data_IF_534412061792
#
_entry.id   IF_534412061792
#
_cell.length_a   1.000
_cell.length_b   1.000
_cell.length_c   1.000
_cell.angle_alpha   90.00
_cell.angle_beta   90.00
_cell.angle_gamma   90.00
#
_symmetry.space_group_name_H-M   'P 1'
#
loop_
_entity.id
_entity.type
_entity.pdbx_description
1 polymer ?
#
# COMPACT_ATOMS: atom_id res chain seq x y z
N UNK A 1 2.28 -16.39 10.89
CA UNK A 1 1.59 -15.37 11.07
C UNK A 1 1.27 -15.70 12.66
N UNK A 2 0.86 -15.13 14.02
CA UNK A 2 0.09 -14.88 14.53
C UNK A 2 -1.12 -15.06 14.69
N UNK A 3 -2.12 -15.63 15.63
CA UNK A 3 -3.68 -15.40 15.03
C UNK A 3 -4.06 -13.95 15.91
N UNK A 4 -4.47 -13.07 15.34
CA UNK A 4 -5.14 -11.56 15.58
C UNK A 4 -5.74 -11.94 16.43
N UNK A 5 -6.94 -13.15 16.53
CA UNK A 5 -7.66 -12.64 17.74
C UNK A 5 -7.22 -12.39 19.20
N UNK A 6 -5.51 -13.12 18.87
CA UNK A 6 -5.14 -12.82 20.52
C UNK A 6 -4.87 -11.20 20.94
N UNK A 7 -4.59 -10.07 19.56
CA UNK A 7 -4.43 -9.31 20.21
C UNK A 7 -5.55 -7.83 20.09
N UNK A 8 -5.31 -7.60 21.33
CA UNK A 8 -6.53 -6.79 22.08
C UNK A 8 -6.37 -5.60 20.98
N UNK A 9 -7.66 -5.02 20.88
CA UNK A 9 -7.94 -3.61 19.56
C UNK A 9 -7.21 -2.70 19.59
N UNK A 10 -6.92 -2.00 21.19
CA UNK A 10 -5.53 -1.07 21.46
C UNK A 10 -4.41 -1.50 20.71
N UNK A 11 -4.09 -2.98 20.93
CA UNK A 11 -2.68 -2.99 20.31
C UNK A 11 -2.70 -2.97 18.11
N UNK A 12 -4.24 -3.88 17.98
CA UNK A 12 -4.11 -3.68 16.66
C UNK A 12 -4.07 -1.80 16.24
N UNK A 13 -4.68 -1.21 17.16
CA UNK A 13 -4.76 -0.13 16.44
C UNK A 13 -3.31 1.13 16.48
N UNK A 14 -2.66 0.52 17.38
CA UNK A 14 -1.04 1.07 17.58
C UNK A 14 0.04 0.56 16.21
N UNK A 15 -0.42 -0.76 15.96
CA UNK A 15 -0.12 -1.60 14.34
C UNK A 15 -0.25 -0.78 13.16
N UNK A 16 -1.49 -0.66 13.46
CA UNK A 16 -2.61 0.23 12.26
C UNK A 16 -1.88 1.41 12.07
N UNK A 17 -1.71 2.18 13.36
CA UNK A 17 -0.83 3.61 13.14
C UNK A 17 0.32 3.70 12.52
N UNK A 18 1.29 2.59 13.45
CA UNK A 18 2.63 2.23 12.81
C UNK A 18 2.66 1.71 10.90
N UNK A 19 2.05 0.98 10.60
CA UNK A 19 1.95 0.89 9.04
C UNK A 19 1.35 1.76 8.35
N UNK A 20 0.47 2.94 8.94
CA UNK A 20 0.01 4.03 7.86
C UNK A 20 1.18 4.36 7.99
N UNK A 21 2.35 5.07 9.31
CA UNK A 21 3.26 5.98 9.10
C UNK A 21 4.50 5.56 8.39
N UNK A 22 4.67 3.95 7.99
CA UNK A 22 5.48 3.36 7.33
C UNK A 22 5.11 3.86 5.67
N UNK A 23 4.12 3.82 5.30
CA UNK A 23 3.22 4.00 3.83
C UNK A 23 3.70 5.85 3.78
N UNK A 24 3.02 6.57 4.73
CA UNK A 24 3.16 7.87 4.31
C UNK A 24 4.77 8.30 4.47
N UNK A 25 6.03 7.48 4.75
CA UNK A 25 7.42 7.76 4.68
C UNK A 25 7.81 7.68 3.59
N UNK A 26 7.12 6.19 3.08
CA UNK A 26 7.78 6.25 1.77
C UNK A 26 7.01 7.11 0.59
N UNK A 27 5.70 7.36 0.92
CA UNK A 27 5.17 8.72 -0.06
C UNK A 27 5.98 9.78 -0.21
N UNK A 28 6.56 9.81 0.87
CA UNK A 28 7.04 11.38 1.38
C UNK A 28 8.46 11.19 0.43
N UNK A 29 9.34 9.68 0.49
CA UNK A 29 10.38 10.18 -0.03
C UNK A 29 10.27 9.74 -1.59
N UNK A 30 8.99 9.29 -2.15
CA UNK A 30 8.80 8.89 -3.42
C UNK A 30 8.45 10.32 -4.24
N UNK A 31 7.84 11.23 -3.28
CA UNK A 31 7.07 12.32 -3.83
C UNK A 31 8.34 13.27 -4.79
N UNK A 32 9.14 12.90 -3.95
CA UNK A 32 10.27 13.90 -5.16
C UNK A 32 10.76 13.18 -6.62
N UNK A 33 10.45 11.71 -6.89
CA UNK A 33 10.60 11.20 -8.10
C UNK A 33 9.41 11.30 -8.87
N UNK A 34 7.99 11.27 -8.04
CA UNK A 34 6.58 11.54 -9.12
C UNK A 34 6.30 12.46 -9.14
N UNK A 35 7.06 13.93 -8.15
CA UNK A 35 6.38 15.05 -8.45
C UNK A 35 5.25 15.17 -8.63
N UNK A 36 4.28 15.58 -8.93
CA UNK A 36 2.97 16.18 -8.52
C UNK A 36 1.80 15.26 -9.33
N UNK A 37 2.13 14.25 -10.39
CA UNK A 37 1.40 14.02 -11.02
C UNK A 37 0.17 13.74 -10.15
N UNK A 38 0.38 12.66 -8.98
CA UNK A 38 -1.22 12.34 -8.43
C UNK A 38 -2.49 13.39 -8.60
N UNK A 39 -1.77 14.57 -8.26
CA UNK A 39 -2.66 15.65 -8.39
C UNK A 39 -3.70 15.85 -9.44
N UNK A 40 -3.69 15.01 -10.82
CA UNK A 40 -3.98 15.36 -11.79
C UNK A 40 -4.79 13.93 -12.33
N UNK A 41 -4.57 13.23 -11.40
CA UNK A 41 -4.76 11.61 -11.86
C UNK A 41 -6.35 11.28 -11.59
N UNK A 42 -7.23 10.88 -12.39
CA UNK A 42 -8.14 10.58 -12.18
C UNK A 42 -8.91 9.27 -10.89
N UNK A 43 -10.41 8.92 -10.99
CA UNK A 43 -10.12 7.89 -9.45
C UNK A 43 -10.38 6.54 -10.62
N UNK A 44 -10.67 6.52 -11.95
CA UNK A 44 -10.02 5.55 -12.76
C UNK A 44 -8.49 4.97 -12.55
N UNK A 45 -7.82 5.96 -12.81
CA UNK A 45 -6.50 5.76 -12.61
C UNK A 45 -5.99 4.97 -11.53
N UNK A 46 -6.10 5.40 -10.94
CA UNK A 46 -5.94 5.00 -9.08
C UNK A 46 -6.27 3.67 -9.07
N UNK A 47 -8.13 3.30 -9.26
CA UNK A 47 -8.19 1.85 -9.16
C UNK A 47 -7.41 1.05 -10.14
N UNK A 48 -7.37 1.39 -11.06
CA UNK A 48 -6.62 0.76 -12.13
C UNK A 48 -5.01 0.73 -11.53
N UNK A 49 -4.18 1.13 -10.63
CA UNK A 49 -3.12 1.18 -9.73
C UNK A 49 -2.70 0.08 -9.11
N UNK A 50 -4.18 0.39 -8.08
CA UNK A 50 -4.63 -0.51 -7.27
C UNK A 50 -4.92 -1.70 -7.49
N UNK A 51 -5.46 -2.29 -8.75
CA UNK A 51 -5.74 -3.29 -9.16
C UNK A 51 -4.23 -4.27 -9.59
N UNK A 52 -3.66 -3.52 -10.19
CA UNK A 52 -2.13 -3.88 -11.26
C UNK A 52 -1.07 -4.22 -9.55
N UNK A 53 -1.34 -3.67 -8.52
CA UNK A 53 -0.74 -4.14 -7.25
C UNK A 53 -1.19 -5.31 -6.71
N UNK A 54 -2.46 -5.23 -6.77
CA UNK A 54 -3.34 -6.86 -6.37
C UNK A 54 -2.72 -7.78 -7.56
N UNK A 55 -2.57 -7.47 -8.78
CA UNK A 55 -2.42 -8.64 -9.26
C UNK A 55 -0.95 -8.98 -8.76
N UNK A 56 0.05 -8.06 -9.16
CA UNK A 56 1.04 -8.30 -8.63
C UNK A 56 1.88 -9.01 -7.44
N UNK A 57 0.93 -8.68 -6.40
CA UNK A 57 0.60 -9.44 -4.80
C UNK A 57 0.67 -10.92 -5.50
N UNK A 58 -0.72 -11.12 -5.94
CA UNK A 58 -0.91 -12.70 -6.41
C UNK A 58 0.03 -13.53 -7.19
N UNK A 59 0.98 -12.68 -7.98
CA UNK A 59 1.86 -13.15 -8.99
C UNK A 59 2.53 -13.87 -8.03
N UNK A 60 3.19 -13.12 -6.74
CA UNK A 60 4.12 -13.14 -6.29
C UNK A 60 3.89 -14.18 -5.21
N UNK A 61 2.62 -14.87 -5.12
CA UNK A 61 2.19 -15.69 -3.99
C UNK A 61 2.25 -16.88 -4.42
N UNK A 62 1.49 -16.96 -5.96
CA UNK A 62 1.34 -17.89 -6.77
C UNK A 62 3.41 -18.30 -6.91
N UNK A 63 3.99 -17.70 -6.89
CA UNK A 63 5.40 -18.27 -6.56
C UNK A 63 5.98 -18.92 -5.29
N UNK A 64 5.10 -18.85 -4.46
CA UNK A 64 5.81 -19.47 -3.46
C UNK A 64 6.73 -18.62 -2.70
N UNK A 65 6.60 -17.72 -3.29
CA UNK A 65 7.34 -16.68 -2.48
C UNK A 65 9.44 -16.46 -2.92
N UNK A 66 9.22 -17.16 -4.30
CA UNK A 66 10.25 -17.45 -4.83
C UNK A 66 11.08 -16.06 -5.30
N UNK A 67 10.56 -15.41 -6.06
CA UNK A 67 11.01 -13.84 -5.89
C UNK A 67 11.18 -13.52 -5.31
N UNK A 68 12.58 -12.64 -5.10
CA UNK A 68 13.22 -11.53 -4.21
C UNK A 68 12.25 -11.00 -3.60
N UNK A 69 11.98 -10.69 -2.50
CA UNK A 69 10.95 -10.88 -2.11
C UNK A 69 10.56 -10.11 -1.51
N UNK A 70 11.50 -9.07 -0.77
CA UNK A 70 10.99 -8.27 0.11
C UNK A 70 10.59 -7.11 -0.41
N UNK A 71 10.49 -7.23 -1.85
CA UNK A 71 9.71 -5.90 -2.16
C UNK A 71 8.88 -6.36 -2.78
N UNK A 72 8.40 -7.34 -2.61
CA UNK A 72 7.24 -7.74 -3.31
C UNK A 72 6.05 -7.36 -2.26
N UNK A 73 5.32 -8.14 -1.27
CA UNK A 73 4.29 -8.30 -0.87
C UNK A 73 3.75 -6.42 -0.19
N UNK A 74 4.94 -6.87 0.89
CA UNK A 74 4.69 -5.31 1.51
C UNK A 74 4.47 -4.48 0.71
N UNK A 75 5.55 -3.95 -0.23
CA UNK A 75 6.29 -3.06 -0.90
C UNK A 75 4.89 -2.60 -1.74
N UNK A 76 4.24 -4.11 -2.37
CA UNK A 76 3.12 -3.33 -3.29
C UNK A 76 1.67 -3.25 -2.07
N UNK A 77 1.80 -3.38 -0.99
CA UNK A 77 0.62 -2.91 0.01
C UNK A 77 0.63 -1.49 0.59
N UNK A 78 1.93 -1.17 0.33
CA UNK A 78 2.13 0.24 0.50
C UNK A 78 1.64 1.15 -0.30
N UNK A 79 2.08 0.55 -1.21
CA UNK A 79 1.69 1.22 -2.67
C UNK A 79 0.16 1.85 -2.87
N UNK A 80 -0.38 0.53 -2.34
CA UNK A 80 -1.74 0.26 -2.41
C UNK A 80 -2.52 1.49 -1.65
N UNK A 81 -2.18 1.48 -0.29
CA UNK A 81 -2.32 2.36 0.84
C UNK A 81 -2.44 3.82 0.44
N UNK A 82 -1.20 4.42 -0.27
CA UNK A 82 -1.03 5.44 -1.16
C UNK A 82 -2.25 5.94 -1.81
N UNK A 83 -2.08 5.13 -2.81
CA UNK A 83 -2.78 5.13 -3.71
C UNK A 83 -3.99 5.02 -3.36
N UNK A 84 -4.98 4.43 -2.61
CA UNK A 84 -6.31 4.43 -2.10
C UNK A 84 -5.97 6.06 -1.30
N UNK A 85 -5.09 6.57 -0.94
CA UNK A 85 -5.44 7.71 0.42
C UNK A 85 -5.42 9.04 -0.74
N UNK A 86 -4.40 8.52 -1.99
CA UNK A 86 -4.76 9.88 -2.67
C UNK A 86 -6.18 9.71 -3.33
N UNK A 87 -6.43 8.84 -3.72
CA UNK A 87 -7.84 8.91 -4.32
C UNK A 87 -8.86 9.05 -3.41
N UNK A 88 -8.54 9.48 -2.31
CA UNK A 88 -9.82 9.73 -1.00
C UNK A 88 -9.85 11.31 -1.09
N UNK A 89 -8.46 12.25 -1.03
CA UNK A 89 -8.27 13.09 -1.18
C UNK A 89 -8.76 13.88 -2.56
N UNK A 90 -8.74 13.39 -3.59
CA UNK A 90 -9.07 13.92 -4.40
C UNK A 90 -10.45 13.74 -4.79
N UNK A 91 -11.40 12.57 -3.60
CA UNK A 91 -12.89 12.33 -4.10
C UNK A 91 -13.53 13.58 -3.80
N UNK A 92 -14.08 13.75 -4.42
CA UNK A 92 -15.69 15.00 -3.93
C UNK A 92 -16.79 14.64 -3.61
#
# INVERSE_FOLDING_TARGET
ADAPEELPIDKVAALYEQKVQTAKALMQDKNHDYGEAWRSMSQESFTDLILMKLQRIRQILNNDGKTIISEGVDANYLDIINYAVFALILLK
#
